data_IF_971926415713
#
_entry.id   IF_971926415713
#
_cell.length_a   1.000
_cell.length_b   1.000
_cell.length_c   1.000
_cell.angle_alpha   90.00
_cell.angle_beta   90.00
_cell.angle_gamma   90.00
#
_symmetry.space_group_name_H-M   'P 1'
#
loop_
_entity.id
_entity.type
_entity.pdbx_description
1 polymer ?
#
# COMPACT_ATOMS: atom_id res chain seq x y z
N UNK A 1 1.96 -20.18 4.84
CA UNK A 1 2.55 -20.71 5.80
C UNK A 1 1.90 -19.57 6.94
N UNK A 2 1.80 -18.55 6.84
CA UNK A 2 1.23 -17.05 7.88
C UNK A 2 -0.59 -17.81 8.35
N UNK A 3 -1.31 -17.83 6.88
CA UNK A 3 -2.78 -17.99 7.62
C UNK A 3 -3.19 -19.10 7.90
N UNK A 4 -2.21 -20.68 7.47
CA UNK A 4 -2.31 -21.83 8.41
C UNK A 4 -2.11 -21.88 9.84
N UNK A 5 -1.41 -21.46 10.33
CA UNK A 5 -0.76 -21.06 11.57
C UNK A 5 -1.37 -19.81 12.52
N UNK A 6 -2.36 -19.33 11.39
CA UNK A 6 -3.38 -18.55 12.06
C UNK A 6 -4.94 -19.35 12.24
N UNK A 7 -5.21 -19.56 11.89
CA UNK A 7 -6.77 -20.73 11.72
C UNK A 7 -6.49 -21.85 13.07
N UNK A 8 -5.34 -22.50 12.75
CA UNK A 8 -4.68 -23.12 13.85
C UNK A 8 -4.83 -22.88 15.11
N UNK A 9 -4.73 -21.41 15.54
CA UNK A 9 -4.31 -20.81 16.71
C UNK A 9 -5.38 -19.85 17.09
N UNK A 10 -7.27 -20.07 16.47
CA UNK A 10 -8.11 -19.51 16.31
C UNK A 10 -8.01 -17.86 16.25
N UNK A 11 -7.19 -17.29 16.09
CA UNK A 11 -7.30 -16.04 15.83
C UNK A 11 -8.12 -15.31 14.31
N UNK A 12 -9.06 -14.10 14.97
CA UNK A 12 -9.96 -13.65 13.55
C UNK A 12 -9.42 -13.56 12.10
N UNK A 13 -9.83 -14.33 11.46
CA UNK A 13 -9.40 -14.81 9.53
C UNK A 13 -10.02 -13.60 8.85
N UNK A 14 -11.78 -13.27 9.08
CA UNK A 14 -11.95 -12.24 8.68
C UNK A 14 -12.15 -10.71 9.68
N UNK A 15 -11.52 -9.62 9.52
CA UNK A 15 -11.61 -8.95 10.15
C UNK A 15 -12.84 -7.27 9.80
N UNK A 16 -13.81 -8.32 8.61
CA UNK A 16 -15.22 -7.38 8.98
C UNK A 16 -15.95 -8.30 8.11
N UNK A 17 -17.24 -8.36 8.89
CA UNK A 17 -18.54 -8.92 7.55
C UNK A 17 -19.23 -7.82 6.22
N UNK A 18 -18.54 -6.93 6.17
CA UNK A 18 -18.49 -5.86 5.28
C UNK A 18 -18.62 -6.03 3.75
N UNK A 19 -19.04 -6.51 2.54
CA UNK A 19 -18.75 -7.25 1.35
C UNK A 19 -18.18 -5.54 1.00
N UNK A 20 -17.98 -4.90 1.17
CA UNK A 20 -17.54 -3.11 0.42
C UNK A 20 -15.92 -3.47 1.46
N UNK A 21 -15.15 -4.17 1.97
CA UNK A 21 -14.21 -4.21 2.71
C UNK A 21 -13.18 -4.29 1.62
N UNK A 22 -12.54 -3.74 1.06
CA UNK A 22 -11.05 -3.43 0.18
C UNK A 22 -10.42 -4.45 0.24
N UNK A 23 -10.30 -5.40 1.52
CA UNK A 23 -9.37 -6.46 1.16
C UNK A 23 -10.06 -7.86 0.65
N UNK A 24 -11.59 -7.37 0.35
CA UNK A 24 -12.64 -8.23 -0.81
C UNK A 24 -12.10 -7.85 -2.14
N UNK A 25 -11.43 -7.31 -2.45
CA UNK A 25 -11.21 -6.54 -3.89
C UNK A 25 -10.86 -7.33 -4.66
N UNK A 26 -10.97 -8.74 -5.47
CA UNK A 26 -9.86 -9.49 -6.44
C UNK A 26 -8.86 -8.56 -7.58
N UNK A 27 -10.13 -7.31 -8.30
CA UNK A 27 -9.08 -6.52 -9.48
C UNK A 27 -7.65 -5.87 -8.62
N UNK A 28 -7.04 -5.71 -9.32
CA UNK A 28 -5.97 -5.08 -8.92
C UNK A 28 -5.75 -3.23 -9.09
N UNK A 29 -6.60 -2.83 -10.14
CA UNK A 29 -7.15 -1.74 -10.50
C UNK A 29 -8.33 -1.67 -10.02
N UNK A 30 -9.54 -2.21 -9.50
CA UNK A 30 -9.92 -2.10 -8.46
C UNK A 30 -9.82 -1.44 -7.19
N UNK A 31 -9.01 -2.39 -6.68
CA UNK A 31 -8.00 -2.20 -5.54
C UNK A 31 -7.64 -0.56 -5.54
N UNK A 32 -6.78 -0.04 -6.21
CA UNK A 32 -6.35 1.17 -6.58
C UNK A 32 -7.46 2.07 -6.62
N UNK A 33 -8.06 2.10 -7.21
CA UNK A 33 -9.30 3.00 -6.73
C UNK A 33 -10.05 2.89 -5.44
N UNK A 34 -10.17 2.18 -4.97
CA UNK A 34 -10.69 1.94 -3.65
C UNK A 34 -9.85 3.03 -2.61
N UNK A 35 -8.77 2.47 -3.08
CA UNK A 35 -7.51 2.62 -2.26
C UNK A 35 -7.41 4.49 -2.56
N UNK A 36 -7.98 5.19 -4.05
CA UNK A 36 -7.76 6.74 -3.83
C UNK A 36 -8.60 6.93 -3.41
N UNK A 37 -10.01 6.80 -3.73
CA UNK A 37 -10.95 7.01 -2.58
C UNK A 37 -10.94 7.23 -0.97
N UNK A 38 -10.28 6.48 -0.57
CA UNK A 38 -10.30 6.56 0.89
C UNK A 38 -9.05 7.26 1.44
N UNK A 39 -8.22 7.74 0.66
CA UNK A 39 -6.98 8.66 0.78
C UNK A 39 -7.80 9.91 0.20
N UNK A 40 -8.72 10.18 -0.77
CA UNK A 40 -9.16 11.45 -0.88
C UNK A 40 -9.80 12.15 0.08
N UNK A 41 -10.82 11.00 0.89
CA UNK A 41 -11.41 11.20 2.01
C UNK A 41 -10.09 12.10 3.05
N UNK A 42 -9.50 11.71 3.21
CA UNK A 42 -7.54 11.81 4.50
C UNK A 42 -7.34 12.73 3.53
N UNK A 43 -7.33 13.54 2.54
CA UNK A 43 -7.30 15.08 1.81
C UNK A 43 -7.86 15.95 1.92
N UNK A 44 -9.17 15.29 1.98
CA UNK A 44 -10.31 16.62 2.31
C UNK A 44 -10.28 17.55 3.65
N UNK A 45 -9.59 16.67 4.63
CA UNK A 45 -9.78 16.87 6.43
C UNK A 45 -8.50 17.29 6.44
N UNK A 46 -7.70 16.88 5.67
CA UNK A 46 -5.52 17.38 5.65
C UNK A 46 -6.03 18.40 6.15
N UNK A 47 -4.95 19.23 6.94
CA UNK A 47 -4.61 20.56 7.02
C UNK A 47 -3.95 20.85 5.70
N UNK A 48 -3.24 22.11 5.17
CA UNK A 48 -3.01 22.51 4.07
C UNK A 48 -1.63 22.44 4.65
N UNK A 49 -0.57 21.81 3.42
CA UNK A 49 1.12 21.55 4.04
C UNK A 49 1.34 20.55 5.24
N UNK A 50 -0.01 19.64 5.14
CA UNK A 50 0.12 18.04 6.03
C UNK A 50 0.86 17.17 5.16
N UNK A 51 0.77 16.29 5.91
CA UNK A 51 2.20 14.69 5.51
C UNK A 51 1.57 13.84 6.16
N UNK A 52 1.19 13.01 5.19
CA UNK A 52 0.96 11.60 4.92
C UNK A 52 1.96 10.34 4.78
N UNK A 53 1.94 9.68 5.42
CA UNK A 53 2.77 8.37 5.54
C UNK A 53 2.17 7.09 5.26
N UNK A 54 2.31 6.48 4.01
CA UNK A 54 1.67 5.65 3.71
C UNK A 54 2.69 4.24 3.75
N UNK A 55 2.59 3.24 4.68
CA UNK A 55 3.44 1.80 4.71
C UNK A 55 2.87 0.70 3.87
N UNK A 56 3.39 0.41 2.74
CA UNK A 56 2.97 -0.59 1.76
C UNK A 56 4.37 -1.44 1.61
N UNK A 57 3.86 -2.67 0.51
CA UNK A 57 4.73 -3.68 0.13
C UNK A 57 4.57 -3.81 -0.79
N UNK A 58 5.10 -4.30 -2.16
CA UNK A 58 5.10 -4.34 -3.43
C UNK A 58 4.38 -6.12 -3.29
N UNK A 59 3.18 -6.28 -4.01
CA UNK A 59 2.35 -7.58 -3.71
C UNK A 59 2.92 -8.73 -5.09
N UNK A 60 2.78 -9.92 -4.55
CA UNK A 60 3.27 -11.26 -5.80
C UNK A 60 2.12 -11.60 -5.68
N UNK A 61 1.37 -11.78 -6.62
CA UNK A 61 0.03 -13.15 -6.72
C UNK A 61 0.11 -13.50 -8.26
N UNK A 62 -0.08 -14.93 -8.24
CA UNK A 62 -0.35 -15.76 -9.55
C UNK A 62 1.16 -15.41 -10.16
N UNK A 63 2.10 -15.35 -9.93
CA UNK A 63 3.21 -15.55 -10.46
C UNK A 63 3.79 -14.10 -11.05
N UNK A 64 2.92 -13.39 -10.59
CA UNK A 64 3.44 -12.32 -11.12
C UNK A 64 3.53 -10.90 -10.17
N UNK A 65 5.03 -9.78 -10.04
CA UNK A 65 5.20 -8.92 -9.21
C UNK A 65 3.82 -7.68 -9.59
N UNK A 66 3.14 -7.66 -8.75
CA UNK A 66 2.37 -5.92 -8.84
C UNK A 66 2.95 -5.24 -8.24
N UNK A 67 3.54 -3.89 -8.42
CA UNK A 67 4.17 -2.78 -7.98
C UNK A 67 3.85 -1.52 -7.49
N UNK A 68 2.41 -1.85 -6.02
CA UNK A 68 1.86 -1.59 -5.49
C UNK A 68 2.42 -0.39 -5.28
N UNK A 69 3.68 -0.33 -4.45
CA UNK A 69 4.19 1.02 -3.92
C UNK A 69 4.52 2.57 -4.67
N UNK A 70 4.50 2.04 -5.88
CA UNK A 70 4.74 2.84 -7.03
C UNK A 70 3.49 3.18 -7.78
N UNK A 71 2.25 2.33 -8.05
CA UNK A 71 1.27 2.65 -8.30
C UNK A 71 0.35 3.29 -7.02
N UNK A 72 0.58 3.07 -6.08
CA UNK A 72 -0.04 3.66 -5.04
C UNK A 72 0.81 5.12 -5.20
N UNK A 73 1.81 5.60 -5.69
CA UNK A 73 2.32 6.86 -5.47
C UNK A 73 1.70 7.86 -6.94
N UNK A 74 2.04 6.90 -7.65
CA UNK A 74 0.96 7.23 -8.97
C UNK A 74 -0.20 7.63 -9.11
N UNK A 75 -1.03 6.45 -8.58
CA UNK A 75 -2.47 6.87 -8.11
C UNK A 75 -3.28 7.95 -7.48
N UNK A 76 -2.28 8.09 -6.03
CA UNK A 76 -2.55 9.47 -5.21
C UNK A 76 -1.78 10.72 -5.73
N UNK A 77 -1.21 10.96 -6.71
CA UNK A 77 -0.58 12.09 -6.88
C UNK A 77 -1.92 12.68 -8.46
N UNK A 78 -2.75 11.84 -8.25
CA UNK A 78 -3.73 12.06 -9.38
C UNK A 78 -4.68 13.05 -9.14
N UNK A 79 -5.21 14.27 -9.76
CA UNK A 79 -6.53 15.09 -9.50
C UNK A 79 -7.85 14.34 -9.68
N UNK A 80 -8.79 14.74 -9.19
CA UNK A 80 -8.52 16.54 -8.14
C UNK A 80 -8.23 16.61 -6.80
N UNK A 81 -7.77 15.35 -5.83
CA UNK A 81 -7.16 15.66 -4.82
C UNK A 81 -5.77 14.66 -4.92
N UNK A 82 -4.76 15.75 -5.54
CA UNK A 82 -3.24 15.10 -6.02
C UNK A 82 -2.27 15.80 -4.46
N UNK A 83 -2.19 14.76 -3.97
CA UNK A 83 -0.95 14.10 -3.03
C UNK A 83 0.08 14.59 -3.92
N UNK A 84 1.06 15.56 -2.89
CA UNK A 84 2.57 15.65 -3.43
C UNK A 84 3.62 14.45 -3.29
N UNK A 85 4.35 13.92 -3.80
CA UNK A 85 5.12 12.98 -3.15
C UNK A 85 6.15 13.75 -2.83
N UNK A 86 6.86 13.46 -1.92
CA UNK A 86 7.83 14.06 -1.35
C UNK A 86 9.35 13.50 -1.12
N UNK A 87 9.35 12.05 -0.77
CA UNK A 87 10.28 11.13 -0.48
C UNK A 87 9.83 9.63 -0.28
N UNK A 88 10.78 8.67 -0.29
CA UNK A 88 10.07 7.50 0.02
C UNK A 88 11.54 6.76 0.73
N UNK A 89 11.51 6.07 1.98
CA UNK A 89 12.21 5.67 2.67
C UNK A 89 12.02 3.76 2.95
N UNK A 90 12.99 3.08 2.63
CA UNK A 90 12.78 1.71 2.71
C UNK A 90 12.72 1.08 4.04
N UNK A 91 11.61 0.81 4.68
CA UNK A 91 11.89 0.18 6.28
C UNK A 91 12.15 -1.73 5.94
N UNK A 92 13.71 -2.06 6.17
CA UNK A 92 13.88 -3.14 6.04
C UNK A 92 13.74 -4.07 7.55
N UNK A 93 13.51 -5.16 7.55
CA UNK A 93 13.21 -6.15 8.62
C UNK A 93 14.47 -6.67 8.27
N UNK A 94 15.00 -7.05 9.62
CA UNK A 94 15.97 -8.01 9.79
C UNK A 94 15.52 -9.22 10.55
N UNK A 95 14.65 -9.55 11.05
CA UNK A 95 13.68 -10.23 11.53
C UNK A 95 12.85 -11.71 11.07
N UNK A 96 12.94 -11.22 9.51
CA UNK A 96 12.42 -12.39 8.80
C UNK A 96 13.38 -13.39 8.42
N UNK A 97 13.05 -14.53 8.46
CA UNK A 97 13.95 -16.02 7.32
C UNK A 97 13.82 -15.49 6.21
N UNK A 98 15.35 -15.93 5.71
CA UNK A 98 15.18 -16.03 4.21
C UNK A 98 14.69 -17.78 3.75
N UNK A 99 13.67 -17.39 2.69
CA UNK A 99 12.99 -18.78 2.32
C UNK A 99 13.76 -18.96 0.91
N UNK A 100 14.13 -20.68 0.36
CA UNK A 100 14.36 -20.53 -0.93
C UNK A 100 12.87 -21.20 -1.39
N UNK A 101 12.72 -19.69 -1.85
CA UNK A 101 11.33 -19.32 -3.17
C UNK A 101 11.85 -19.64 -4.14
N UNK A 102 11.12 -20.55 -5.17
CA UNK A 102 10.90 -20.44 -6.73
C UNK A 102 12.06 -21.54 -7.15
N UNK A 103 12.72 -22.09 -6.02
CA UNK A 103 13.47 -23.22 -6.41
C UNK A 103 13.63 -23.88 -7.87
N UNK A 104 14.59 -23.88 -9.00
CA UNK A 104 14.01 -24.46 -10.09
C UNK A 104 12.93 -24.45 -11.00
N UNK A 105 11.97 -23.33 -10.44
CA UNK A 105 10.36 -22.87 -11.33
C UNK A 105 10.91 -21.54 -11.75
N UNK A 106 11.25 -20.30 -10.57
CA UNK A 106 11.03 -19.04 -11.29
C UNK A 106 11.89 -18.20 -9.91
N UNK A 107 12.01 -16.81 -10.45
CA UNK A 107 12.25 -16.00 -9.32
C UNK A 107 11.52 -15.38 -8.57
N UNK A 108 11.79 -15.85 -7.03
CA UNK A 108 10.84 -15.36 -6.26
C UNK A 108 11.71 -14.42 -4.59
N UNK A 109 11.83 -13.13 -4.95
CA UNK A 109 12.61 -12.72 -4.03
C UNK A 109 12.12 -12.54 -2.88
N UNK A 110 12.34 -12.98 -1.37
CA UNK A 110 12.11 -12.74 -0.12
C UNK A 110 12.06 -10.78 0.13
N UNK A 111 10.37 -11.10 0.56
CA UNK A 111 9.85 -9.38 0.71
C UNK A 111 10.36 -9.22 2.46
N UNK A 112 11.33 -8.88 2.52
CA UNK A 112 12.25 -8.44 3.73
C UNK A 112 11.98 -6.82 3.61
N UNK A 113 11.61 -6.08 3.07
CA UNK A 113 11.12 -4.19 3.45
C UNK A 113 9.95 -3.79 2.81
N UNK A 114 9.70 -2.73 3.57
CA UNK A 114 8.89 -2.26 3.52
C UNK A 114 8.67 -0.63 3.14
N UNK A 115 8.16 0.01 1.94
CA UNK A 115 8.03 1.14 1.63
C UNK A 115 7.32 2.10 2.25
N UNK A 116 7.90 2.72 2.91
CA UNK A 116 7.16 3.99 3.33
C UNK A 116 7.10 5.13 2.89
N UNK A 117 6.04 5.41 2.36
CA UNK A 117 5.73 6.66 1.32
C UNK A 117 5.13 7.54 1.81
N UNK A 118 6.23 8.84 1.48
CA UNK A 118 5.86 9.93 2.23
C UNK A 118 5.30 11.09 1.32
N UNK A 119 4.10 11.37 1.37
CA UNK A 119 3.02 12.22 0.84
C UNK A 119 2.87 14.15 1.37
N UNK A 120 2.70 14.78 1.50
CA UNK A 120 2.41 16.19 1.10
C UNK A 120 1.14 16.64 0.74
N UNK A 121 -0.18 17.32 1.51
CA UNK A 121 -0.87 17.78 0.70
C UNK A 121 -0.57 19.63 0.49
N UNK A 122 -0.39 19.79 -0.58
CA UNK A 122 0.15 21.10 -0.63
C UNK A 122 -1.03 21.78 -0.44
N UNK A 123 -0.96 23.41 0.19
CA UNK A 123 -2.40 24.33 0.36
C UNK A 123 -2.49 24.69 -1.49
N UNK A 124 -3.93 25.26 -1.42
CA UNK A 124 -4.05 25.72 -2.59
C UNK A 124 -2.89 26.79 -2.88
N UNK A 125 -1.77 27.07 -3.78
CA UNK A 125 -0.44 28.12 -4.03
C UNK A 125 -1.43 29.82 -3.89
N UNK A 126 -1.50 29.73 -2.53
CA UNK A 126 -1.45 30.96 -1.96
C UNK A 126 -0.72 31.82 -2.64
N UNK A 127 -1.53 33.06 -3.51
CA UNK A 127 -0.94 33.66 -4.60
C UNK A 127 -0.22 34.52 -3.77
N UNK A 128 1.51 34.06 -3.68
CA UNK A 128 2.39 34.90 -2.75
C UNK A 128 3.02 36.43 -4.17
N UNK A 129 3.53 37.33 -3.22
CA UNK A 129 3.27 38.45 -4.00
C UNK A 129 4.12 38.63 -4.99
#
# INVERSE_FOLDING_TARGET
MRQKGRVEKGLDTAYSDDPDEIGNIEDYHDFLRALKCAFEEVYKVMRPKGYLTIITNNVFSDGRMYPLAFDTVSTLSQEPFAWTPKDEKVWCQDDKSLLPLGVFNAWVGNRHHQYCLIFRKEGQADGGP
#
